data_IF_364676633035
#
_entry.id   IF_364676633035
#
_cell.length_a   1.000
_cell.length_b   1.000
_cell.length_c   1.000
_cell.angle_alpha   90.00
_cell.angle_beta   90.00
_cell.angle_gamma   90.00
#
_symmetry.space_group_name_H-M   'P 1'
#
loop_
_entity.id
_entity.type
_entity.pdbx_description
1 polymer ?
#
# COMPACT_ATOMS: atom_id res chain seq x y z
N UNK A 1 0.65 10.70 19.16
CA UNK A 1 -0.25 11.39 17.52
C UNK A 1 0.29 12.74 16.43
N UNK A 2 0.58 13.89 18.01
CA UNK A 2 0.64 15.01 17.77
C UNK A 2 2.27 15.31 17.37
N UNK A 3 2.93 14.86 17.50
CA UNK A 3 4.26 15.14 16.95
C UNK A 3 4.37 14.95 15.72
N UNK A 4 4.09 14.22 14.56
CA UNK A 4 4.15 14.10 13.00
C UNK A 4 3.64 15.38 12.29
N UNK A 5 2.61 16.26 13.02
CA UNK A 5 1.95 17.42 12.51
C UNK A 5 2.77 18.56 12.53
N UNK A 6 3.85 18.93 13.34
CA UNK A 6 4.72 20.05 13.38
C UNK A 6 6.03 20.26 12.29
N UNK A 7 5.87 19.98 10.65
CA UNK A 7 6.28 20.29 9.91
C UNK A 7 5.07 21.21 8.74
N UNK A 8 6.43 21.43 7.84
CA UNK A 8 5.30 21.88 6.50
C UNK A 8 4.81 20.59 5.69
N UNK A 9 3.61 20.66 5.30
CA UNK A 9 2.65 19.79 4.56
C UNK A 9 3.25 20.03 3.03
N UNK A 10 2.95 18.71 2.13
CA UNK A 10 2.90 18.75 1.24
C UNK A 10 2.31 17.95 0.39
N UNK A 11 1.51 18.06 -0.46
CA UNK A 11 0.82 17.23 -1.67
C UNK A 11 0.84 15.85 -1.48
N UNK A 12 0.22 14.89 -1.57
CA UNK A 12 0.52 13.20 -1.42
C UNK A 12 1.43 12.62 -2.96
N UNK A 13 1.51 13.79 -3.76
CA UNK A 13 1.60 13.35 -5.14
C UNK A 13 3.04 13.75 -5.23
N UNK A 14 3.84 14.07 -4.44
CA UNK A 14 4.93 14.37 -3.91
C UNK A 14 5.68 13.53 -3.10
N UNK A 15 5.22 12.48 -3.01
CA UNK A 15 5.61 11.32 -1.97
C UNK A 15 5.94 10.25 -3.06
N UNK A 16 5.86 9.97 -4.53
CA UNK A 16 6.02 8.99 -5.29
C UNK A 16 6.53 9.41 -6.48
N UNK A 17 7.14 8.80 -7.30
CA UNK A 17 7.77 8.34 -8.77
C UNK A 17 6.81 8.00 -9.62
N UNK A 18 5.86 7.18 -8.97
CA UNK A 18 5.11 6.20 -9.85
C UNK A 18 3.97 5.70 -9.36
N UNK A 19 2.63 6.05 -9.34
CA UNK A 19 1.63 5.47 -8.59
C UNK A 19 0.31 5.33 -9.81
N UNK A 20 -0.33 4.27 -9.55
CA UNK A 20 -1.55 4.26 -10.91
C UNK A 20 -2.13 2.58 -9.76
N UNK A 21 -3.30 2.67 -10.47
CA UNK A 21 -4.33 1.71 -10.15
C UNK A 21 -4.02 0.49 -10.58
N UNK A 22 -3.66 -0.48 -10.25
CA UNK A 22 -3.84 -2.04 -11.32
C UNK A 22 -4.83 -2.49 -12.17
N UNK A 23 -4.74 -3.36 -12.84
CA UNK A 23 -5.61 -4.41 -13.50
C UNK A 23 -5.92 -5.56 -13.84
N UNK A 24 -7.09 -5.83 -13.94
CA UNK A 24 -7.83 -7.48 -14.42
C UNK A 24 -7.51 -7.54 -15.58
N UNK A 25 -7.19 -8.52 -15.94
CA UNK A 25 -6.83 -9.16 -16.95
C UNK A 25 -8.18 -10.08 -17.20
N UNK A 26 -9.14 -10.08 -18.57
CA UNK A 26 -10.43 -10.53 -18.94
C UNK A 26 -10.30 -11.69 -18.35
N UNK A 27 -11.11 -12.10 -17.37
CA UNK A 27 -11.17 -13.43 -16.34
C UNK A 27 -11.69 -14.81 -17.09
N UNK A 28 -11.97 -14.43 -18.14
CA UNK A 28 -12.96 -15.82 -19.34
C UNK A 28 -11.71 -16.30 -20.30
N UNK A 29 -10.32 -15.34 -20.13
CA UNK A 29 -9.39 -15.82 -21.19
C UNK A 29 -8.45 -16.83 -20.45
N UNK A 30 -8.59 -17.74 -20.30
CA UNK A 30 -7.34 -18.89 -19.64
C UNK A 30 -6.31 -18.83 -19.56
N UNK A 31 -5.74 -17.83 -21.21
CA UNK A 31 -4.44 -17.64 -21.37
C UNK A 31 -3.83 -17.16 -20.63
N UNK A 32 -4.38 -15.89 -20.30
CA UNK A 32 -3.75 -14.76 -18.90
C UNK A 32 -3.52 -15.08 -18.02
N UNK A 33 -3.97 -16.68 -17.18
CA UNK A 33 -3.77 -16.80 -15.77
C UNK A 33 -3.09 -18.45 -15.88
N UNK A 34 -3.29 -18.93 -17.23
CA UNK A 34 -2.77 -20.49 -16.85
C UNK A 34 -1.87 -20.55 -17.02
N UNK A 35 -0.46 -21.13 -16.58
CA UNK A 35 0.65 -21.02 -16.53
C UNK A 35 1.26 -19.46 -15.90
N UNK A 36 0.80 -18.91 -15.19
CA UNK A 36 1.11 -17.15 -14.97
C UNK A 36 2.14 -17.73 -13.93
N UNK A 37 3.18 -16.46 -14.14
CA UNK A 37 4.42 -16.45 -12.96
C UNK A 37 4.91 -15.10 -12.62
N UNK A 38 4.02 -14.19 -13.20
CA UNK A 38 3.79 -12.54 -12.63
C UNK A 38 2.62 -12.69 -11.37
N UNK A 39 3.15 -12.64 -10.01
CA UNK A 39 2.23 -12.68 -8.92
C UNK A 39 1.33 -10.95 -9.18
N UNK A 40 0.16 -11.77 -8.72
CA UNK A 40 -1.45 -10.99 -9.14
C UNK A 40 -1.90 -10.80 -8.00
N UNK A 41 -1.88 -9.69 -7.04
CA UNK A 41 -2.15 -9.49 -5.47
C UNK A 41 -3.49 -8.84 -5.56
N UNK A 42 -4.00 -9.43 -4.66
CA UNK A 42 -5.71 -9.11 -4.62
C UNK A 42 -6.04 -8.44 -2.88
N UNK A 43 -6.96 -8.17 -2.96
CA UNK A 43 -7.50 -7.63 -1.14
C UNK A 43 -6.96 -8.51 -0.05
N UNK A 44 -7.41 -9.98 -0.31
CA UNK A 44 -6.82 -10.91 0.80
C UNK A 44 -5.40 -10.98 1.08
N UNK A 45 -4.57 -10.92 0.21
CA UNK A 45 -3.24 -10.74 0.05
C UNK A 45 -2.54 -9.73 0.82
N UNK A 46 -3.27 -8.67 1.03
CA UNK A 46 -2.90 -7.28 2.25
C UNK A 46 -3.40 -7.27 3.25
N UNK A 47 -3.19 -8.49 3.95
CA UNK A 47 -2.87 -8.91 5.36
C UNK A 47 -1.92 -8.63 6.59
N UNK A 48 -0.82 -8.44 5.95
CA UNK A 48 0.31 -8.35 6.78
C UNK A 48 1.04 -6.84 6.11
N UNK A 49 2.18 -6.72 6.65
CA UNK A 49 3.31 -5.24 6.70
C UNK A 49 3.59 -5.58 5.28
N UNK A 50 4.43 -6.65 5.35
CA UNK A 50 4.80 -7.31 4.08
C UNK A 50 4.20 -8.25 3.57
N UNK A 51 4.39 -7.76 2.17
CA UNK A 51 3.44 -9.19 1.24
C UNK A 51 4.66 -9.95 1.01
N UNK A 52 4.90 -11.03 1.59
CA UNK A 52 6.09 -12.00 1.45
C UNK A 52 5.41 -13.25 0.24
N UNK A 53 4.42 -13.23 0.37
CA UNK A 53 3.89 -14.18 -0.64
C UNK A 53 2.65 -14.02 -1.47
N UNK A 54 1.77 -14.84 -2.23
CA UNK A 54 1.08 -14.44 -2.71
C UNK A 54 0.23 -15.86 -3.53
N UNK A 55 -1.38 -15.70 -4.03
CA UNK A 55 -2.05 -17.14 -4.62
C UNK A 55 -2.15 -17.15 -5.89
N UNK A 56 -2.22 -15.75 -5.99
CA UNK A 56 -2.57 -16.11 -7.82
C UNK A 56 -1.35 -15.21 -8.53
N UNK A 57 -1.44 -15.79 -9.98
CA UNK A 57 -0.35 -15.26 -10.75
C UNK A 57 -1.02 -15.29 -12.35
N UNK A 58 -0.63 -13.90 -12.84
CA UNK A 58 -0.83 -13.93 -14.49
C UNK A 58 0.22 -13.84 -15.24
N UNK A 59 -0.30 -14.15 -16.64
CA UNK A 59 0.85 -14.22 -17.90
C UNK A 59 1.88 -12.61 -17.90
N UNK A 60 2.04 -13.06 -18.88
CA UNK A 60 3.04 -11.58 -19.63
C UNK A 60 1.78 -11.46 -20.28
N UNK A 61 1.09 -12.15 -21.07
CA UNK A 61 0.27 -11.61 -22.31
C UNK A 61 -0.93 -11.57 -21.43
N UNK A 62 -1.35 -11.94 -20.17
CA UNK A 62 -2.32 -11.18 -19.90
C UNK A 62 -2.03 -9.77 -18.81
N UNK A 63 -0.71 -9.80 -18.64
CA UNK A 63 -0.49 -8.12 -18.08
C UNK A 63 -0.60 -7.49 -19.43
N UNK A 64 0.13 -7.38 -20.48
CA UNK A 64 0.09 -6.80 -21.95
C UNK A 64 -1.06 -6.50 -22.52
N UNK A 65 -2.26 -7.58 -22.24
CA UNK A 65 -3.89 -7.10 -22.50
C UNK A 65 -4.40 -6.10 -21.56
N UNK A 66 -3.94 -6.19 -20.64
CA UNK A 66 -4.88 -5.59 -19.48
C UNK A 66 -4.16 -3.96 -18.92
N UNK A 67 -4.90 -3.50 -18.00
CA UNK A 67 -4.20 -2.19 -17.56
C UNK A 67 -3.53 -2.75 -16.66
N UNK A 68 -2.78 -3.82 -15.79
CA UNK A 68 -1.99 -4.35 -14.98
C UNK A 68 -0.78 -3.74 -15.49
N UNK A 69 0.57 -3.06 -13.89
CA UNK A 69 1.59 -2.99 -14.46
C UNK A 69 2.34 -3.62 -13.28
N UNK A 70 3.50 -3.95 -13.53
CA UNK A 70 4.59 -4.66 -12.84
C UNK A 70 5.09 -3.39 -11.69
N UNK A 71 4.85 -3.38 -10.68
CA UNK A 71 4.80 -2.89 -9.11
C UNK A 71 6.78 -3.10 -9.55
N UNK A 72 7.44 -2.56 -8.81
CA UNK A 72 8.70 -3.26 -8.43
C UNK A 72 8.53 -2.95 -6.89
N UNK A 73 9.93 -3.92 -6.27
CA UNK A 73 9.38 -4.54 -4.87
C UNK A 73 9.79 -3.19 -4.43
N UNK A 74 9.96 -3.53 -2.80
CA UNK A 74 9.67 -1.68 -1.92
C UNK A 74 8.87 -1.06 -2.84
N UNK A 75 7.51 -1.07 -2.80
CA UNK A 75 6.62 -0.04 -3.03
C UNK A 75 5.71 -0.69 -1.95
N UNK A 76 4.50 0.68 -2.20
CA UNK A 76 3.56 0.63 -1.24
C UNK A 76 2.52 -0.29 -2.31
N UNK A 77 1.77 -1.00 -1.46
CA UNK A 77 0.33 -1.79 -2.09
C UNK A 77 -0.94 -1.00 -1.10
N UNK A 78 -1.75 -0.83 -1.44
CA UNK A 78 -2.63 0.30 -0.91
C UNK A 78 -4.11 -0.14 -1.69
N UNK A 79 -5.16 -0.66 -0.92
CA UNK A 79 -6.59 -0.51 -1.37
C UNK A 79 -7.21 0.67 -1.70
N UNK A 80 -7.52 0.84 -2.70
CA UNK A 80 -8.66 2.45 -2.92
C UNK A 80 -10.10 1.81 -3.31
N UNK A 81 -10.45 0.55 -3.65
CA UNK A 81 -11.87 0.76 -3.65
C UNK A 81 -12.39 -0.42 -2.37
N UNK A 82 -12.80 -1.19 -3.00
CA UNK A 82 -14.34 -2.24 -1.89
C UNK A 82 -14.02 -2.15 -0.52
N UNK A 83 -12.63 -2.72 -0.20
CA UNK A 83 -12.05 -2.22 1.09
C UNK A 83 -10.98 -1.51 1.04
N UNK A 84 -10.95 -0.06 1.34
CA UNK A 84 -10.19 1.14 1.38
C UNK A 84 -9.45 0.82 2.74
N UNK A 85 -7.94 0.90 2.27
CA UNK A 85 -7.19 0.85 3.87
C UNK A 85 -6.15 -0.28 3.88
N UNK A 86 -6.79 -1.49 2.98
CA UNK A 86 -5.62 -2.27 3.44
C UNK A 86 -4.36 -2.03 2.68
N UNK A 87 -3.57 -2.56 3.16
CA UNK A 87 -2.46 -1.67 2.79
C UNK A 87 -1.06 -2.85 3.11
N UNK A 88 -0.07 -2.96 2.35
CA UNK A 88 1.47 -3.65 2.21
C UNK A 88 2.56 -3.19 1.94
N UNK A 89 3.50 -3.49 1.72
CA UNK A 89 4.59 -3.39 1.54
C UNK A 89 4.98 -4.25 0.17
N UNK A 90 5.40 -4.64 -1.11
CA UNK A 90 5.51 -5.81 -1.16
C UNK A 90 7.21 -6.22 -1.59
N UNK A 91 7.44 -7.42 -1.35
CA UNK A 91 9.19 -8.05 -1.22
C UNK A 91 9.68 -8.13 -2.54
N UNK A 92 8.44 -8.17 -3.10
CA UNK A 92 8.95 -8.87 -4.65
C UNK A 92 8.19 -8.03 -6.05
N UNK A 93 8.63 -7.80 -7.26
CA UNK A 93 7.48 -7.19 -8.02
C UNK A 93 6.30 -7.82 -8.04
N UNK A 94 5.36 -6.67 -8.00
CA UNK A 94 4.21 -7.84 -8.28
C UNK A 94 2.79 -6.74 -9.11
N UNK A 95 2.30 -7.40 -9.77
CA UNK A 95 0.65 -6.80 -10.65
C UNK A 95 -0.53 -6.68 -9.48
N UNK A 96 -1.61 -5.79 -9.55
CA UNK A 96 -2.80 -5.90 -8.80
C UNK A 96 -3.55 -6.07 -9.95
N UNK A 97 -4.63 -6.37 -8.71
CA UNK A 97 -6.27 -6.18 -9.14
C UNK A 97 -6.65 -4.49 -9.10
N UNK A 98 -7.91 -4.41 -9.60
CA UNK A 98 -8.34 -2.99 -10.50
C UNK A 98 -8.69 -2.70 -8.79
N UNK A 99 -8.75 -1.85 -8.30
CA UNK A 99 -9.31 -0.95 -6.93
C UNK A 99 -7.94 -1.32 -5.84
N UNK A 100 -6.83 -1.52 -6.54
CA UNK A 100 -5.53 -1.84 -5.69
C UNK A 100 -4.65 -0.80 -6.13
N UNK A 101 -4.05 -0.01 -5.47
CA UNK A 101 -2.82 1.03 -6.06
C UNK A 101 -1.50 0.53 -5.66
N UNK A 102 -0.86 0.49 -6.71
CA UNK A 102 0.79 0.43 -6.72
C UNK A 102 1.36 1.95 -6.66
N UNK A 103 1.90 2.09 -5.62
CA UNK A 103 2.94 3.47 -4.99
C UNK A 103 4.29 3.23 -4.69
N UNK A 104 5.49 4.22 -5.64
CA UNK A 104 6.71 4.25 -5.91
C UNK A 104 7.13 4.70 -5.39
N UNK A 105 7.78 4.87 -4.12
CA UNK A 105 8.29 6.10 -3.38
C UNK A 105 9.05 6.79 -3.71
N UNK A 106 9.39 7.89 -3.73
CA UNK A 106 10.24 8.86 -4.31
C UNK A 106 11.87 8.60 -3.78
N UNK A 107 12.66 8.59 -4.14
CA UNK A 107 14.29 8.59 -3.79
C UNK A 107 14.45 9.34 -2.21
N UNK A 108 13.26 10.63 -2.22
CA UNK A 108 13.75 11.17 -0.28
C UNK A 108 12.49 10.51 0.45
N UNK A 109 11.57 9.41 -0.05
CA UNK A 109 10.75 9.04 0.88
C UNK A 109 11.21 7.53 1.23
N UNK A 110 11.22 7.00 2.79
CA UNK A 110 11.33 5.87 2.88
C UNK A 110 9.99 5.07 2.91
N UNK A 111 10.22 3.65 2.29
CA UNK A 111 8.79 3.37 1.95
C UNK A 111 8.37 2.73 3.31
N UNK A 112 8.87 2.64 4.41
CA UNK A 112 8.58 2.40 5.97
C UNK A 112 7.18 3.59 6.46
N UNK A 113 8.72 4.97 6.26
CA UNK A 113 7.47 6.05 6.03
C UNK A 113 6.51 5.74 5.58
N UNK A 114 6.59 5.89 4.24
CA UNK A 114 5.13 6.13 3.96
C UNK A 114 3.72 4.79 3.97
N UNK A 115 4.64 3.63 3.92
CA UNK A 115 3.60 2.45 4.91
C UNK A 115 2.65 3.14 6.44
N UNK A 116 3.60 3.52 7.27
CA UNK A 116 3.18 4.48 8.25
C UNK A 116 2.53 5.74 8.24
N UNK A 117 2.98 6.48 7.40
CA UNK A 117 1.42 7.61 6.79
C UNK A 117 0.41 7.21 6.25
N UNK A 118 0.11 5.88 5.49
CA UNK A 118 -0.80 5.82 4.75
C UNK A 118 -1.72 4.71 5.77
N UNK A 119 -1.01 3.99 6.44
CA UNK A 119 -2.02 3.30 7.68
C UNK A 119 -2.53 4.44 8.93
N UNK A 120 -2.02 5.33 8.71
CA UNK A 120 -2.23 6.10 10.01
C UNK A 120 -3.88 6.73 9.98
N UNK A 121 -3.97 6.69 11.32
CA UNK A 121 -5.54 7.48 11.43
C UNK A 121 -5.83 9.41 10.92
N UNK A 122 -4.72 9.64 10.70
CA UNK A 122 -4.59 10.81 9.99
C UNK A 122 -5.19 10.65 8.37
N UNK A 123 -4.41 9.91 7.75
CA UNK A 123 -4.40 9.41 5.93
C UNK A 123 -5.95 8.81 6.24
N UNK A 124 -5.91 8.20 7.05
CA UNK A 124 -7.97 7.28 7.39
C UNK A 124 -8.90 8.65 6.87
N UNK A 125 -8.61 9.39 7.99
CA UNK A 125 -9.48 10.49 7.97
C UNK A 125 -9.42 11.42 6.72
N UNK A 126 -8.24 11.55 6.35
CA UNK A 126 -8.45 12.41 5.13
C UNK A 126 -9.07 11.88 4.07
N UNK A 127 -9.07 10.27 3.69
CA UNK A 127 -9.16 9.55 2.44
C UNK A 127 -10.87 9.62 3.08
N UNK A 128 -11.59 9.30 4.38
CA UNK A 128 -12.76 9.75 4.10
C UNK A 128 -13.95 10.54 3.93
N UNK A 129 -13.07 11.61 3.74
CA UNK A 129 -13.28 13.33 3.60
C UNK A 129 -13.50 12.92 1.31
N UNK A 130 -12.31 12.50 0.64
CA UNK A 130 -12.70 12.33 -0.18
C UNK A 130 -13.18 11.42 -0.94
N UNK A 131 -13.85 10.26 -0.25
CA UNK A 131 -14.69 9.29 -1.16
C UNK A 131 -15.72 9.63 -1.71
N UNK A 132 -16.07 9.08 -2.84
CA UNK A 132 -17.27 9.41 -3.48
C UNK A 132 -18.27 8.15 -2.50
N UNK A 133 -19.22 9.01 -2.37
CA UNK A 133 -20.81 8.31 -2.14
C UNK A 133 -21.26 7.54 -3.70
N UNK A 134 -21.41 6.22 -3.59
CA UNK A 134 -22.19 5.81 -4.58
C UNK A 134 -22.15 4.56 -4.17
N UNK A 135 -22.90 3.68 -4.82
CA UNK A 135 -22.87 2.14 -4.74
C UNK A 135 -21.34 1.45 -4.47
N UNK A 136 -20.39 1.92 -4.70
CA UNK A 136 -19.22 1.34 -4.49
C UNK A 136 -18.22 2.73 -4.27
N UNK A 137 -18.09 2.41 -2.81
CA UNK A 137 -17.00 3.72 -2.21
C UNK A 137 -15.44 3.51 -3.10
N UNK A 138 -15.16 4.32 -3.52
CA UNK A 138 -13.68 4.42 -4.42
C UNK A 138 -12.93 5.58 -4.03
N UNK A 139 -11.28 5.88 -3.48
CA UNK A 139 -10.61 6.53 -3.07
C UNK A 139 -9.99 6.80 -4.69
N UNK A 140 -10.20 7.72 -5.07
CA UNK A 140 -9.50 8.13 -6.85
C UNK A 140 -8.19 8.63 -6.35
N UNK A 141 -7.04 7.82 -7.02
CA UNK A 141 -5.36 8.66 -6.99
C UNK A 141 -5.89 10.12 -6.91
N UNK A 142 -6.31 10.64 -8.33
CA UNK A 142 -6.58 12.18 -8.44
C UNK A 142 -6.82 13.07 -6.63
N UNK A 143 -7.83 12.27 -6.30
CA UNK A 143 -8.32 13.20 -4.79
C UNK A 143 -7.02 12.63 -4.18
N UNK A 144 -6.70 11.61 -3.90
CA UNK A 144 -5.36 11.44 -2.57
C UNK A 144 -4.25 12.03 -3.12
N UNK A 145 -4.39 12.72 -3.98
CA UNK A 145 -2.59 13.68 -4.52
C UNK A 145 -3.03 14.81 -3.58
N UNK A 146 -3.95 15.25 -3.51
CA UNK A 146 -4.22 16.62 -2.68
C UNK A 146 -4.30 16.57 -1.36
N UNK A 147 -3.99 15.24 -0.41
CA UNK A 147 -3.68 15.23 0.58
C UNK A 147 -2.77 15.63 1.00
N UNK A 148 -2.91 16.61 2.15
CA UNK A 148 -1.67 17.56 2.47
C UNK A 148 -0.93 16.66 3.29
N UNK A 149 -0.11 15.64 3.51
CA UNK A 149 0.94 15.17 4.17
C UNK A 149 2.38 15.51 4.82
N UNK A 150 2.59 15.64 5.76
CA UNK A 150 4.00 15.86 6.56
C UNK A 150 5.13 15.25 5.77
N UNK A 151 6.20 16.03 5.38
CA UNK A 151 7.44 15.19 5.24
C UNK A 151 8.75 15.69 5.77
N UNK A 152 9.28 15.14 6.41
CA UNK A 152 10.35 15.21 7.87
C UNK A 152 11.23 14.91 6.91
N UNK A 153 12.96 15.17 7.03
CA UNK A 153 14.19 14.88 6.39
C UNK A 153 13.92 13.32 6.77
N UNK A 154 14.97 12.44 5.67
CA UNK A 154 15.12 10.90 5.76
C UNK A 154 15.57 10.44 6.76
N UNK A 155 16.60 11.42 7.58
CA UNK A 155 16.71 10.94 9.19
C UNK A 155 15.88 11.05 9.98
N UNK A 156 14.61 11.72 10.40
CA UNK A 156 13.85 11.92 10.62
C UNK A 156 12.76 10.67 10.71
N UNK A 157 12.56 9.97 9.41
CA UNK A 157 12.10 9.56 9.04
C UNK A 157 12.27 8.01 9.31
N UNK A 158 13.44 7.59 9.08
CA UNK A 158 14.46 6.55 9.53
C UNK A 158 14.19 6.35 10.97
N UNK A 159 14.03 7.37 12.05
CA UNK A 159 14.00 7.53 13.33
C UNK A 159 12.54 6.90 13.77
N UNK A 160 11.39 7.69 12.94
CA UNK A 160 10.27 7.36 13.26
C UNK A 160 9.68 5.99 13.03
N UNK A 161 10.46 5.53 12.12
CA UNK A 161 10.24 3.91 11.34
C UNK A 161 10.92 3.02 12.55
N UNK A 162 12.41 3.31 13.15
CA UNK A 162 12.76 2.12 14.04
C UNK A 162 12.34 2.25 15.56
N UNK A 163 11.52 3.67 15.32
CA UNK A 163 10.86 3.91 16.73
C UNK A 163 9.62 3.08 17.05
N UNK A 164 8.93 3.13 15.81
CA UNK A 164 7.67 2.25 15.35
C UNK A 164 8.31 0.67 15.35
N UNK A 165 9.49 0.05 14.70
CA UNK A 165 9.20 -1.39 15.31
C UNK A 165 9.93 -1.98 16.05
N UNK A 166 10.45 -1.04 17.02
CA UNK A 166 11.07 -1.40 18.46
C UNK A 166 9.72 -1.71 19.63
N UNK A 167 8.17 -0.55 18.96
CA UNK A 167 7.18 -0.84 19.57
C UNK A 167 6.96 -2.03 19.29
N UNK A 168 6.38 -2.49 17.95
CA UNK A 168 5.64 -3.52 17.01
C UNK A 168 6.29 -4.77 17.78
N UNK A 169 7.58 -5.00 17.66
CA UNK A 169 8.27 -6.04 18.75
C UNK A 169 8.21 -5.98 19.96
N UNK A 170 8.31 -5.09 21.14
CA UNK A 170 7.56 -5.04 22.41
C UNK A 170 6.30 -5.56 22.28
N UNK A 171 5.37 -5.40 21.56
CA UNK A 171 4.03 -5.45 21.87
C UNK A 171 3.92 -7.08 21.17
N UNK A 172 4.53 -7.84 20.24
CA UNK A 172 4.35 -9.20 20.03
C UNK A 172 5.26 -10.40 21.28
N UNK A 173 6.17 -9.52 21.69
CA UNK A 173 7.16 -10.10 22.92
C UNK A 173 5.77 -9.98 23.84
N UNK A 174 5.11 -9.21 24.00
CA UNK A 174 4.02 -9.38 25.29
C UNK A 174 2.83 -10.32 24.99
N UNK A 175 2.52 -9.93 23.92
CA UNK A 175 1.48 -10.87 23.48
C UNK A 175 1.72 -12.48 23.66
N UNK A 176 3.09 -12.97 22.96
CA UNK A 176 3.63 -14.03 23.17
C UNK A 176 3.63 -14.87 24.58
N UNK A 177 4.05 -13.64 25.53
CA UNK A 177 4.18 -14.06 26.85
C UNK A 177 3.03 -14.41 27.51
N UNK A 178 1.64 -13.28 27.24
CA UNK A 178 0.47 -13.89 27.84
C UNK A 178 -0.40 -14.85 27.31
N UNK A 179 0.03 -15.48 25.98
CA UNK A 179 -0.31 -16.77 25.81
C UNK A 179 0.48 -17.74 26.66
N UNK A 180 1.69 -17.31 26.88
CA UNK A 180 2.36 -18.56 27.75
C UNK A 180 1.66 -18.58 29.36
N UNK A 181 0.86 -17.83 29.96
CA UNK A 181 0.77 -17.48 31.22
C UNK A 181 -1.44 -17.86 31.26
N UNK A 182 -1.61 -18.16 30.31
CA UNK A 182 -3.02 -18.57 30.44
C UNK A 182 -3.19 -20.23 29.89
#
# INVERSE_FOLDING_TARGET
MTVLLKGKLYPFSSFYIKAGEGGTPTTSVVEYYTEGTIPFIKIEDLSCKYLTNNKDFITELGMQKSSAWLIPSKSVIYSNGATIGAISINEYPVCTKQGILGIVPNTNINVEYLYLLMSSSYFSKEISRIITEGTMKTAYLKDINHIKCPLPSMAQQKNITNLTSSIEEKLSIEQELLRFLN
#
